data_IF_850157778152
#
_entry.id   IF_850157778152
#
_cell.length_a   1.000
_cell.length_b   1.000
_cell.length_c   1.000
_cell.angle_alpha   90.00
_cell.angle_beta   90.00
_cell.angle_gamma   90.00
#
_symmetry.space_group_name_H-M   'P 1'
#
loop_
_entity.id
_entity.type
_entity.pdbx_description
1 polymer ?
#
# COMPACT_ATOMS: atom_id res chain seq x y z
N UNK A 1 -16.73 3.37 2.86
CA UNK A 1 -17.29 1.75 2.50
C UNK A 1 -16.10 1.11 3.47
N UNK A 2 -14.74 0.69 2.82
CA UNK A 2 -13.20 0.30 3.46
C UNK A 2 -13.26 0.28 4.79
N UNK A 3 -12.85 1.45 5.21
CA UNK A 3 -12.64 1.88 6.81
C UNK A 3 -13.92 1.42 7.29
N UNK A 4 -15.15 1.44 7.16
CA UNK A 4 -16.28 0.27 8.13
C UNK A 4 -16.17 -0.82 8.03
N UNK A 5 -15.65 -1.43 6.91
CA UNK A 5 -14.98 -2.72 6.79
C UNK A 5 -14.11 -3.21 7.98
N UNK A 6 -13.53 -2.50 7.94
CA UNK A 6 -12.11 -2.61 8.55
C UNK A 6 -12.01 -2.49 10.12
N UNK A 7 -13.07 -1.57 10.01
CA UNK A 7 -13.39 -1.12 12.06
C UNK A 7 -14.03 -2.99 12.50
N UNK A 8 -15.18 -2.84 11.76
CA UNK A 8 -15.64 -4.14 11.99
C UNK A 8 -14.91 -5.45 12.06
N UNK A 9 -14.34 -5.52 11.31
CA UNK A 9 -12.87 -6.66 11.05
C UNK A 9 -11.42 -6.85 12.11
N UNK A 10 -11.94 -5.88 13.20
CA UNK A 10 -10.90 -4.86 13.69
C UNK A 10 -9.22 -5.15 12.87
N UNK A 11 -9.32 -4.49 11.94
CA UNK A 11 -7.92 -4.59 11.29
C UNK A 11 -7.62 -2.82 10.86
N UNK A 12 -6.79 -2.31 11.36
CA UNK A 12 -5.76 -0.70 11.72
C UNK A 12 -6.04 -0.44 10.50
N UNK A 13 -6.56 0.38 9.52
CA UNK A 13 -5.99 0.77 8.53
C UNK A 13 -5.14 2.10 8.79
N UNK A 14 -4.21 2.57 7.87
CA UNK A 14 -3.61 3.98 7.38
C UNK A 14 -4.07 4.67 6.65
N UNK A 15 -4.34 5.93 6.26
CA UNK A 15 -4.10 6.67 4.94
C UNK A 15 -2.97 7.43 4.93
N UNK A 16 -2.52 7.62 3.36
CA UNK A 16 -1.33 8.35 3.12
C UNK A 16 -1.18 8.11 1.81
N UNK A 17 -0.20 9.04 1.25
CA UNK A 17 0.15 9.00 0.12
C UNK A 17 1.09 8.06 -0.57
N UNK A 18 0.84 7.17 -1.47
CA UNK A 18 1.65 6.31 -2.34
C UNK A 18 2.57 6.98 -3.47
N UNK A 19 3.99 6.74 -3.20
CA UNK A 19 4.79 7.68 -4.26
C UNK A 19 5.63 6.19 -5.61
N UNK A 20 4.68 6.00 -6.75
CA UNK A 20 5.53 5.09 -7.46
C UNK A 20 6.62 5.28 -8.18
N UNK A 21 7.65 4.59 -8.03
CA UNK A 21 8.59 4.13 -8.51
C UNK A 21 8.91 3.21 -9.52
N UNK A 22 9.78 3.07 -10.27
CA UNK A 22 10.34 2.26 -11.38
C UNK A 22 11.20 1.11 -10.84
N UNK A 23 11.48 0.82 -9.79
CA UNK A 23 12.73 -0.63 -9.49
C UNK A 23 14.21 -0.62 -10.37
N UNK A 24 14.13 -1.79 -10.54
CA UNK A 24 13.82 -2.63 -9.73
C UNK A 24 14.74 -2.56 -8.33
N UNK A 25 15.78 -1.94 -7.85
CA UNK A 25 16.35 -1.51 -6.64
C UNK A 25 15.30 -1.01 -5.76
N UNK A 26 15.26 -1.05 -4.61
CA UNK A 26 14.94 -0.50 -3.81
C UNK A 26 15.83 1.18 -3.53
N UNK A 27 14.37 1.53 -2.71
CA UNK A 27 15.17 3.49 -2.76
C UNK A 27 16.46 3.53 -2.14
N UNK A 28 16.97 4.27 -2.12
CA UNK A 28 18.51 5.13 -1.23
C UNK A 28 17.45 5.93 -0.07
N UNK A 29 18.78 6.09 1.17
CA UNK A 29 18.58 7.31 1.70
C UNK A 29 17.80 8.55 1.50
N UNK A 30 18.42 8.81 0.48
CA UNK A 30 18.29 10.44 -0.24
C UNK A 30 17.00 10.45 -0.74
N UNK A 31 16.69 9.31 -1.48
CA UNK A 31 15.04 9.18 -2.31
C UNK A 31 14.52 9.13 -1.62
N UNK A 32 14.35 8.12 0.07
CA UNK A 32 13.43 8.40 0.78
C UNK A 32 13.19 10.27 1.86
N UNK A 33 14.55 10.78 2.00
CA UNK A 33 14.00 11.98 2.15
C UNK A 33 13.81 12.67 1.10
N UNK A 34 13.38 13.06 0.03
CA UNK A 34 12.79 13.75 -1.29
C UNK A 34 11.27 13.23 -0.88
N UNK A 35 11.25 11.68 -1.14
CA UNK A 35 9.43 11.70 -1.13
C UNK A 35 8.86 12.16 -0.03
N UNK A 36 9.50 11.72 1.23
CA UNK A 36 9.21 13.16 2.65
C UNK A 36 8.76 14.36 2.13
N UNK A 37 9.72 14.72 1.89
CA UNK A 37 9.89 16.46 1.41
C UNK A 37 8.23 16.62 0.24
N UNK A 38 8.24 16.25 -0.73
CA UNK A 38 7.09 16.37 -1.52
C UNK A 38 5.88 15.66 -0.71
N UNK A 39 5.89 14.64 0.31
CA UNK A 39 4.58 14.62 0.89
C UNK A 39 3.61 13.21 0.92
N UNK A 40 4.92 12.38 0.38
CA UNK A 40 4.94 10.78 0.00
C UNK A 40 4.81 10.20 1.42
N UNK A 41 4.16 9.64 2.24
CA UNK A 41 3.90 8.71 2.91
C UNK A 41 4.37 7.11 3.10
N UNK A 42 4.87 6.92 1.86
CA UNK A 42 4.50 5.40 1.36
C UNK A 42 5.24 5.14 -0.01
N UNK A 43 6.13 4.51 -0.28
CA UNK A 43 6.65 4.20 -1.77
C UNK A 43 6.92 2.73 -2.10
N UNK A 44 6.87 2.64 -3.43
CA UNK A 44 6.46 1.32 -3.57
C UNK A 44 6.47 1.21 -5.38
N UNK A 45 6.77 -0.08 -6.11
CA UNK A 45 6.96 0.17 -7.83
C UNK A 45 5.85 -0.28 -8.51
N UNK A 46 4.74 -0.69 -7.87
CA UNK A 46 3.21 -0.76 -8.13
C UNK A 46 2.18 0.23 -8.11
N UNK A 47 0.71 -0.15 -8.82
CA UNK A 47 -0.23 0.18 -7.44
C UNK A 47 -0.49 1.95 -8.90
N UNK A 48 0.19 2.40 -9.16
CA UNK A 48 0.38 4.20 -10.09
C UNK A 48 0.11 3.69 -11.38
N UNK A 49 0.52 3.32 -12.13
CA UNK A 49 0.45 2.94 -13.64
C UNK A 49 -1.41 2.64 -14.01
N UNK A 50 -1.51 1.31 -13.03
CA UNK A 50 -2.95 0.73 -12.95
C UNK A 50 -3.84 2.25 -12.50
N UNK A 51 -3.43 2.66 -11.61
CA UNK A 51 -4.38 3.89 -10.87
C UNK A 51 -4.64 5.09 -11.66
N UNK A 52 -3.45 5.49 -12.46
CA UNK A 52 -3.47 6.68 -13.61
C UNK A 52 -4.59 6.09 -15.17
N UNK A 53 -4.24 4.81 -15.36
CA UNK A 53 -5.13 4.02 -16.26
C UNK A 53 -6.88 4.33 -16.31
N UNK A 54 -7.27 3.42 -14.74
CA UNK A 54 -8.25 3.63 -14.52
C UNK A 54 -8.75 5.19 -14.66
N UNK A 55 -8.55 6.02 -13.50
CA UNK A 55 -8.50 7.03 -13.61
C UNK A 55 -8.95 7.93 -14.73
N UNK A 56 -8.24 7.69 -15.65
CA UNK A 56 -8.40 7.93 -17.06
C UNK A 56 -9.57 7.70 -17.98
N UNK A 57 -9.61 6.14 -17.67
CA UNK A 57 -10.60 5.43 -18.00
C UNK A 57 -12.21 6.05 -17.23
N UNK A 58 -12.30 6.71 -16.17
CA UNK A 58 -13.21 7.04 -15.31
C UNK A 58 -13.37 5.67 -14.15
N UNK A 59 -12.66 5.26 -14.34
CA UNK A 59 -13.37 3.70 -13.39
C UNK A 59 -12.36 4.04 -11.57
N UNK A 60 -13.49 3.59 -10.78
CA UNK A 60 -13.17 4.33 -9.45
C UNK A 60 -12.04 3.30 -9.09
N UNK A 61 -11.04 3.60 -8.30
CA UNK A 61 -10.36 3.10 -7.96
C UNK A 61 -10.34 2.96 -6.45
N UNK A 62 -9.97 1.68 -5.23
CA UNK A 62 -9.55 1.57 -4.37
C UNK A 62 -8.29 0.95 -4.44
N UNK A 63 -7.16 1.38 -3.56
CA UNK A 63 -6.09 1.19 -3.35
C UNK A 63 -5.26 0.57 -2.18
N UNK A 64 -4.98 -0.47 -1.73
CA UNK A 64 -4.37 -0.83 -0.42
C UNK A 64 -3.06 -1.57 -0.36
N UNK A 65 -2.05 -0.87 0.42
CA UNK A 65 -0.85 -1.79 0.38
C UNK A 65 -0.42 -2.06 1.61
N UNK A 66 0.35 -3.32 1.41
CA UNK A 66 1.15 -3.76 3.29
C UNK A 66 2.36 -2.67 3.09
N UNK A 67 2.34 -2.51 3.98
CA UNK A 67 3.94 -1.74 5.00
C UNK A 67 5.02 -3.12 5.35
N UNK A 68 6.40 -2.93 4.56
CA UNK A 68 7.00 -3.43 5.06
C UNK A 68 7.81 -3.97 6.14
N UNK A 69 8.21 -2.48 5.90
CA UNK A 69 9.74 -1.75 6.34
C UNK A 69 9.21 -0.19 6.74
N UNK A 70 10.10 0.33 7.26
CA UNK A 70 10.43 1.53 7.39
C UNK A 70 11.80 2.26 6.69
N UNK A 71 11.47 3.17 5.76
CA UNK A 71 12.74 3.27 4.79
C UNK A 71 13.66 4.41 5.25
N UNK A 72 13.14 5.27 6.06
CA UNK A 72 13.89 5.80 7.17
C UNK A 72 14.39 5.63 8.66
N UNK A 73 14.46 3.93 9.12
CA UNK A 73 14.92 3.41 9.91
C UNK A 73 16.63 3.04 9.90
N UNK A 74 17.02 3.01 10.79
CA UNK A 74 18.33 2.52 10.65
C UNK A 74 18.30 0.91 10.50
N UNK A 75 17.40 -0.04 10.89
CA UNK A 75 17.05 -0.84 10.29
C UNK A 75 16.62 -1.17 8.66
N UNK A 76 17.82 -2.45 8.20
CA UNK A 76 17.25 -1.99 6.61
C UNK A 76 16.98 -3.49 6.44
N UNK A 77 15.39 -3.26 6.40
CA UNK A 77 14.45 -4.42 5.70
C UNK A 77 14.90 -5.12 4.53
N UNK A 78 15.23 -6.30 4.43
CA UNK A 78 15.90 -7.59 3.59
C UNK A 78 14.29 -7.63 2.63
N UNK A 79 14.76 -8.56 1.26
CA UNK A 79 13.72 -9.35 0.98
C UNK A 79 12.59 -10.15 1.34
N UNK A 80 13.97 -10.79 2.28
CA UNK A 80 12.93 -12.08 3.05
C UNK A 80 11.97 -11.13 4.44
N UNK A 81 12.19 -10.06 5.27
CA UNK A 81 11.17 -9.27 5.88
C UNK A 81 9.96 -8.97 4.96
N UNK A 82 10.17 -8.19 3.92
CA UNK A 82 9.20 -8.42 2.92
C UNK A 82 8.32 -8.99 2.49
N UNK A 83 8.96 -10.72 2.48
CA UNK A 83 8.22 -11.47 1.96
C UNK A 83 7.44 -11.99 3.42
N UNK A 84 8.26 -11.89 4.35
CA UNK A 84 7.29 -12.32 5.79
C UNK A 84 6.05 -11.42 6.33
N UNK A 85 5.96 -10.31 6.27
CA UNK A 85 5.60 -9.46 6.39
C UNK A 85 4.28 -9.04 5.30
N UNK A 86 4.42 -9.76 4.29
CA UNK A 86 3.54 -9.74 3.38
C UNK A 86 2.41 -10.56 3.55
N UNK A 87 3.21 -12.00 4.34
CA UNK A 87 2.34 -13.01 4.31
C UNK A 87 1.40 -12.59 5.25
N UNK A 88 2.08 -12.25 6.53
CA UNK A 88 1.29 -12.12 8.08
C UNK A 88 -0.16 -11.23 7.51
N UNK A 89 0.53 -10.32 6.71
CA UNK A 89 -0.87 -9.41 6.27
C UNK A 89 -1.34 -9.84 5.47
N UNK A 90 -1.56 -10.63 4.35
CA UNK A 90 -2.38 -11.77 3.58
C UNK A 90 -3.40 -12.12 4.41
N UNK A 91 -3.44 -12.71 5.02
CA UNK A 91 -5.22 -12.98 5.73
C UNK A 91 -5.85 -11.82 5.92
N UNK A 92 -5.33 -11.05 5.92
CA UNK A 92 -6.30 -10.22 6.52
C UNK A 92 -6.68 -8.90 5.29
N UNK A 93 -5.69 -8.40 4.80
CA UNK A 93 -6.17 -8.44 3.16
C UNK A 93 -7.26 -8.87 2.51
N UNK A 94 -7.00 -10.09 2.45
CA UNK A 94 -8.47 -10.76 1.69
C UNK A 94 -9.30 -10.83 2.61
N UNK A 95 -9.38 -10.50 3.69
CA UNK A 95 -10.72 -10.79 4.56
C UNK A 95 -11.58 -8.95 4.25
N UNK A 96 -10.56 -8.32 4.32
CA UNK A 96 -11.23 -6.93 4.04
C UNK A 96 -11.65 -6.97 2.20
N UNK A 97 -11.19 -7.21 1.39
CA UNK A 97 -11.41 -7.26 0.05
C UNK A 97 -12.70 -8.02 -0.34
N UNK A 98 -12.90 -9.29 0.13
CA UNK A 98 -13.82 -9.99 0.15
C UNK A 98 -14.75 -9.63 0.91
N UNK A 99 -15.05 -8.66 1.41
CA UNK A 99 -15.98 -8.18 2.75
C UNK A 99 -16.75 -6.78 2.02
N UNK A 100 -15.64 -6.27 1.27
CA UNK A 100 -15.47 -4.96 0.06
C UNK A 100 -16.15 -5.35 -0.84
N UNK A 101 -15.90 -6.64 -1.71
CA UNK A 101 -16.51 -6.88 -2.97
C UNK A 101 -17.87 -7.02 -2.87
N UNK A 102 -18.54 -7.99 -1.61
CA UNK A 102 -19.86 -8.51 -1.19
C UNK A 102 -20.73 -6.91 -1.46
N UNK A 103 -20.29 -6.57 -0.45
CA UNK A 103 -20.99 -4.43 -0.13
C UNK A 103 -21.27 -3.98 -1.82
N UNK A 104 -19.95 -4.48 -2.38
CA UNK A 104 -20.08 -3.68 -3.95
C UNK A 104 -21.05 -3.80 -4.71
N UNK A 105 -21.76 -5.38 -4.44
CA UNK A 105 -22.26 -6.34 -5.77
C UNK A 105 -24.06 -6.58 -5.00
N UNK A 106 -23.82 -6.40 -3.26
CA UNK A 106 -25.76 -6.46 -3.01
C UNK A 106 -26.53 -5.04 -3.75
#
# INVERSE_FOLDING_TARGET
MATNIANDLNIKLQYGVYVGTTGPTFETQAEYRYFKAIGGDAVGMSTVPETIVARHMGVPVFGMSVITNCGLSDQKGDHEDVQLQGKLAGERMSKLFVELIKQLYQ
#
